data_IF_025898341986
#
_entry.id   IF_025898341986
#
_cell.length_a   1.000
_cell.length_b   1.000
_cell.length_c   1.000
_cell.angle_alpha   90.00
_cell.angle_beta   90.00
_cell.angle_gamma   90.00
#
_symmetry.space_group_name_H-M   'P 1'
#
loop_
_entity.id
_entity.type
_entity.pdbx_description
1 polymer ?
#
# COMPACT_ATOMS: atom_id res chain seq x y z
N UNK A 1 -11.14 12.68 8.88
CA UNK A 1 -12.36 12.32 8.19
C UNK A 1 -14.11 12.58 8.59
N UNK A 2 -13.85 13.63 9.76
CA UNK A 2 -14.76 14.17 10.41
C UNK A 2 -15.64 16.08 9.30
N UNK A 3 -14.69 16.03 8.38
CA UNK A 3 -15.13 17.18 8.08
C UNK A 3 -16.33 16.65 7.08
N UNK A 4 -16.43 15.98 6.56
CA UNK A 4 -17.53 15.60 5.36
C UNK A 4 -18.57 15.06 5.85
N UNK A 5 -18.51 14.27 6.91
CA UNK A 5 -19.58 14.13 7.46
C UNK A 5 -20.45 15.15 7.84
N UNK A 6 -19.83 16.42 8.35
CA UNK A 6 -20.80 16.86 8.93
C UNK A 6 -21.47 18.09 7.74
N UNK A 7 -21.03 17.80 6.50
CA UNK A 7 -21.66 18.92 5.45
C UNK A 7 -22.76 18.06 5.09
N UNK A 8 -22.59 16.79 4.81
CA UNK A 8 -23.83 15.85 4.47
C UNK A 8 -25.36 16.16 5.85
N UNK A 9 -25.40 15.94 6.96
CA UNK A 9 -26.14 15.75 8.27
C UNK A 9 -27.03 17.40 8.07
N UNK A 10 -25.76 18.68 7.92
CA UNK A 10 -26.77 19.86 7.79
C UNK A 10 -27.76 20.20 5.99
N UNK A 11 -27.78 19.38 5.66
CA UNK A 11 -28.12 19.18 3.83
C UNK A 11 -29.49 18.23 4.39
N UNK A 12 -29.54 17.06 4.87
CA UNK A 12 -30.93 16.25 5.41
C UNK A 12 -31.37 17.12 6.44
N UNK A 13 -31.10 17.83 7.28
CA UNK A 13 -31.79 18.49 8.55
C UNK A 13 -33.24 19.18 7.75
N UNK A 14 -33.47 19.79 6.39
CA UNK A 14 -33.85 20.69 6.05
C UNK A 14 -35.45 19.60 5.27
N UNK A 15 -35.69 18.52 5.78
CA UNK A 15 -36.32 17.72 4.90
C UNK A 15 -36.97 17.12 6.07
N UNK A 16 -36.95 16.96 7.68
CA UNK A 16 -37.59 16.25 8.40
C UNK A 16 -38.55 17.19 9.87
N UNK A 17 -38.69 18.05 8.84
CA UNK A 17 -39.94 19.44 9.33
C UNK A 17 -40.90 19.67 8.95
N UNK A 18 -41.39 19.01 7.99
CA UNK A 18 -42.57 19.10 7.18
C UNK A 18 -44.14 18.60 8.00
N UNK A 19 -44.32 18.18 8.89
CA UNK A 19 -45.09 17.43 10.18
C UNK A 19 -45.25 18.06 11.32
N UNK A 20 -45.66 19.48 11.56
CA UNK A 20 -46.24 20.31 12.13
C UNK A 20 -46.39 21.93 12.18
N UNK A 21 -47.42 22.16 11.33
CA UNK A 21 -47.21 23.74 11.27
C UNK A 21 -49.34 23.80 10.63
N UNK A 22 -49.95 23.49 11.47
CA UNK A 22 -51.38 24.21 11.43
C UNK A 22 -51.02 25.64 11.77
N UNK A 23 -51.58 26.79 11.48
CA UNK A 23 -51.34 28.28 11.58
C UNK A 23 -49.68 29.02 11.02
N UNK A 24 -50.34 29.44 9.74
CA UNK A 24 -49.93 30.86 9.50
C UNK A 24 -50.02 30.78 8.36
N UNK A 25 -50.73 31.81 7.52
CA UNK A 25 -51.14 31.98 6.37
C UNK A 25 -50.81 33.14 5.64
N UNK A 26 -49.66 33.76 6.28
CA UNK A 26 -49.15 35.09 5.91
C UNK A 26 -47.55 34.94 5.43
N UNK A 27 -46.60 33.17 5.76
CA UNK A 27 -45.68 32.80 5.44
C UNK A 27 -45.21 32.57 4.01
N UNK A 28 -46.40 32.19 3.21
CA UNK A 28 -46.32 31.00 1.95
C UNK A 28 -45.76 32.57 1.00
N UNK A 29 -46.07 33.77 0.82
CA UNK A 29 -45.79 34.90 0.37
C UNK A 29 -44.40 35.53 0.16
N UNK A 30 -43.98 34.93 1.34
CA UNK A 30 -42.24 35.61 1.65
C UNK A 30 -41.59 34.54 1.40
N UNK A 31 -41.73 32.74 0.89
CA UNK A 31 -40.97 31.89 0.28
C UNK A 31 -41.15 32.03 -0.84
N UNK A 32 -42.17 31.93 -1.40
CA UNK A 32 -42.66 32.32 -2.95
C UNK A 32 -42.01 33.47 -3.73
N UNK A 33 -41.82 35.15 -3.34
CA UNK A 33 -41.11 35.98 -3.18
C UNK A 33 -39.58 35.65 -2.86
N UNK A 34 -38.88 34.73 -2.13
CA UNK A 34 -37.91 34.49 -1.53
C UNK A 34 -37.02 33.76 -3.26
N UNK A 35 -38.09 32.50 -3.58
CA UNK A 35 -38.22 32.01 -4.38
C UNK A 35 -37.97 32.29 -5.85
N UNK A 36 -38.65 33.62 -6.42
CA UNK A 36 -38.49 33.90 -7.31
C UNK A 36 -37.80 34.68 -7.67
N UNK A 37 -37.24 35.62 -6.64
CA UNK A 37 -35.83 36.21 -6.60
C UNK A 37 -34.46 35.72 -6.99
N UNK A 38 -34.67 34.23 -6.23
CA UNK A 38 -33.34 33.47 -6.24
C UNK A 38 -33.71 32.96 -8.21
N UNK A 39 -34.95 32.34 -8.29
CA UNK A 39 -34.84 32.01 -10.17
C UNK A 39 -34.19 33.56 -10.82
N UNK A 40 -34.63 34.62 -10.05
CA UNK A 40 -34.36 35.64 -11.47
C UNK A 40 -32.52 35.85 -11.16
N UNK A 41 -32.17 35.47 -10.30
CA UNK A 41 -30.31 35.75 -9.75
C UNK A 41 -30.34 34.53 -11.07
N UNK A 42 -30.76 33.50 -10.91
CA UNK A 42 -30.20 32.71 -11.92
C UNK A 42 -30.24 32.40 -13.21
N UNK A 43 -31.84 32.78 -13.82
CA UNK A 43 -31.66 33.64 -14.97
C UNK A 43 -30.95 34.30 -15.71
N UNK A 44 -30.57 35.39 -14.64
CA UNK A 44 -29.57 36.50 -15.21
C UNK A 44 -28.08 36.41 -14.92
N UNK A 45 -27.48 35.35 -14.42
CA UNK A 45 -26.27 34.14 -13.94
C UNK A 45 -26.00 33.52 -15.35
N UNK A 46 -27.14 32.46 -15.84
CA UNK A 46 -27.44 31.94 -16.83
C UNK A 46 -27.39 32.83 -18.18
N UNK A 47 -27.83 33.65 -18.10
CA UNK A 47 -27.75 35.07 -18.87
C UNK A 47 -26.60 35.90 -19.33
N UNK A 48 -25.90 35.85 -18.24
CA UNK A 48 -24.37 36.61 -18.27
C UNK A 48 -22.96 35.66 -18.83
N UNK A 49 -23.77 34.08 -18.15
CA UNK A 49 -22.60 33.19 -18.71
C UNK A 49 -23.04 33.07 -20.47
N UNK A 50 -24.47 32.92 -21.09
CA UNK A 50 -24.77 32.87 -22.32
C UNK A 50 -23.70 34.13 -22.97
N UNK A 51 -24.22 34.95 -22.64
CA UNK A 51 -23.65 36.24 -22.71
C UNK A 51 -22.08 36.44 -23.10
N UNK A 52 -21.18 35.83 -22.44
CA UNK A 52 -19.74 35.87 -22.25
C UNK A 52 -19.79 34.54 -23.44
N UNK A 53 -20.44 33.72 -23.29
CA UNK A 53 -19.84 32.18 -24.52
C UNK A 53 -20.28 32.60 -25.61
N UNK A 54 -21.12 33.39 -26.29
CA UNK A 54 -21.29 34.16 -27.63
C UNK A 54 -20.31 35.09 -27.43
N UNK A 55 -19.90 35.90 -26.59
CA UNK A 55 -18.65 36.72 -27.21
C UNK A 55 -17.55 36.08 -27.02
N UNK A 56 -17.23 35.07 -26.60
CA UNK A 56 -15.80 34.18 -26.33
C UNK A 56 -16.01 32.82 -27.79
N UNK A 57 -16.84 32.67 -28.51
CA UNK A 57 -17.22 32.30 -29.74
C UNK A 57 -17.13 33.22 -30.78
N UNK A 58 -17.31 34.14 -30.76
CA UNK A 58 -17.34 35.62 -31.99
C UNK A 58 -15.86 35.67 -31.83
N UNK A 59 -15.44 35.93 -30.36
CA UNK A 59 -13.46 36.00 -30.53
C UNK A 59 -13.12 34.97 -30.97
N UNK A 60 -13.34 33.49 -31.26
CA UNK A 60 -12.87 32.41 -31.70
C UNK A 60 -13.30 32.69 -33.51
N UNK A 61 -14.07 32.78 -33.95
CA UNK A 61 -14.42 33.35 -35.11
C UNK A 61 -13.44 34.45 -35.30
N UNK A 62 -13.35 35.52 -35.09
CA UNK A 62 -12.29 36.75 -35.09
C UNK A 62 -10.79 35.71 -35.68
N UNK A 63 -10.37 34.95 -34.91
CA UNK A 63 -9.14 34.47 -34.90
C UNK A 63 -8.86 33.50 -36.02
N UNK A 64 -10.45 33.22 -36.64
CA UNK A 64 -10.39 32.63 -38.09
C UNK A 64 -10.10 33.19 -39.50
N UNK A 65 -10.30 34.52 -38.71
CA UNK A 65 -10.47 35.79 -39.88
C UNK A 65 -11.35 35.98 -41.08
N UNK A 66 -12.64 34.90 -41.12
CA UNK A 66 -13.02 34.52 -42.49
C UNK A 66 -13.37 35.68 -43.06
N UNK A 67 -13.31 37.21 -42.85
CA UNK A 67 -13.41 38.26 -43.74
C UNK A 67 -12.38 38.74 -44.31
N UNK A 68 -11.19 38.58 -43.94
CA UNK A 68 -10.06 38.99 -44.48
C UNK A 68 -9.19 40.24 -43.28
N UNK A 69 -10.19 41.07 -42.78
CA UNK A 69 -10.55 42.46 -41.68
C UNK A 69 -9.10 42.75 -41.10
N UNK A 70 -8.49 41.72 -40.45
CA UNK A 70 -7.71 41.79 -39.38
C UNK A 70 -6.10 41.34 -39.95
N UNK A 71 -5.28 42.10 -39.42
CA UNK A 71 -3.67 42.07 -39.72
C UNK A 71 -3.08 40.24 -39.62
N UNK A 72 -2.92 39.39 -40.09
CA UNK A 72 -2.05 38.64 -39.98
C UNK A 72 -1.06 38.05 -38.89
N UNK A 73 -0.58 39.36 -38.12
CA UNK A 73 0.14 39.14 -37.26
C UNK A 73 -0.83 39.71 -35.86
N UNK A 74 -1.88 40.11 -35.97
CA UNK A 74 -2.90 40.49 -35.00
C UNK A 74 -3.79 38.94 -34.52
N UNK A 75 -3.64 37.93 -35.16
CA UNK A 75 -4.66 36.84 -35.98
C UNK A 75 -3.32 35.94 -34.96
N UNK A 76 -2.29 35.82 -34.95
CA UNK A 76 -1.65 35.19 -34.74
C UNK A 76 -1.61 35.67 -33.06
N UNK A 77 -1.23 36.53 -32.34
CA UNK A 77 -1.48 37.05 -31.65
C UNK A 77 -3.03 36.62 -30.82
N UNK A 78 -3.69 36.80 -31.38
CA UNK A 78 -4.94 36.36 -30.97
C UNK A 78 -5.48 34.95 -30.75
N UNK A 79 -4.53 34.13 -31.49
CA UNK A 79 -4.87 32.40 -31.96
C UNK A 79 -4.40 31.91 -30.21
N UNK A 80 -3.13 32.69 -30.20
CA UNK A 80 -2.19 32.30 -29.12
C UNK A 80 -2.89 32.85 -27.79
N UNK A 81 -3.56 33.44 -27.62
CA UNK A 81 -4.21 34.30 -26.39
C UNK A 81 -5.16 32.91 -26.17
N UNK A 82 -6.20 32.65 -27.13
CA UNK A 82 -6.75 32.12 -27.13
C UNK A 82 -6.73 30.56 -26.67
N UNK A 83 -5.13 30.17 -26.88
CA UNK A 83 -4.82 28.76 -26.58
C UNK A 83 -4.18 28.56 -24.95
N UNK A 84 -3.68 29.65 -24.49
CA UNK A 84 -3.61 30.25 -23.40
C UNK A 84 -4.75 30.26 -22.37
N UNK A 85 -5.62 30.97 -22.45
CA UNK A 85 -7.26 30.55 -22.22
C UNK A 85 -7.81 29.55 -22.03
N UNK A 86 -7.80 28.40 -22.86
CA UNK A 86 -8.06 27.02 -23.06
C UNK A 86 -7.68 26.38 -22.12
N UNK A 87 -5.92 26.78 -21.79
CA UNK A 87 -5.28 26.24 -21.50
C UNK A 87 -5.09 26.64 -19.76
N UNK A 88 -6.10 27.99 -19.78
CA UNK A 88 -5.79 28.48 -18.32
C UNK A 88 -7.06 27.99 -17.41
N UNK A 89 -8.59 27.74 -18.65
CA UNK A 89 -9.51 26.70 -17.96
C UNK A 89 -9.27 25.31 -16.97
N UNK A 90 -7.96 24.94 -18.13
CA UNK A 90 -7.58 23.49 -17.20
C UNK A 90 -7.10 23.65 -15.89
N UNK A 91 -6.15 24.48 -16.29
CA UNK A 91 -4.91 25.19 -14.89
C UNK A 91 -5.60 25.61 -13.59
N UNK A 92 -7.09 26.39 -13.29
CA UNK A 92 -8.18 26.59 -12.81
C UNK A 92 -9.20 26.06 -12.11
N UNK A 93 -9.15 24.98 -11.20
CA UNK A 93 -10.47 24.70 -10.99
C UNK A 93 -11.89 25.35 -10.56
N UNK A 94 -12.90 25.24 -10.75
CA UNK A 94 -13.67 26.61 -11.06
C UNK A 94 -14.35 25.97 -8.80
N UNK A 95 -13.30 26.61 -8.16
CA UNK A 95 -13.77 27.05 -6.94
C UNK A 95 -13.27 28.20 -6.18
N UNK A 96 -14.17 29.37 -6.04
CA UNK A 96 -14.16 29.91 -4.70
C UNK A 96 -12.61 30.22 -4.02
N UNK A 97 -11.54 31.37 -4.76
CA UNK A 97 -11.14 32.40 -3.50
C UNK A 97 -10.74 33.44 -4.40
N UNK A 98 -11.26 34.59 -4.18
CA UNK A 98 -10.19 35.83 -4.67
C UNK A 98 -9.22 35.40 -3.02
N UNK A 99 -8.08 35.67 -3.43
CA UNK A 99 -6.92 35.29 -2.88
C UNK A 99 -6.45 34.44 -2.73
N UNK A 100 -5.51 33.64 -3.89
CA UNK A 100 -4.08 33.09 -3.79
C UNK A 100 -4.21 32.84 -5.24
N UNK A 101 -2.88 33.17 -5.95
CA UNK A 101 -2.91 32.96 -7.42
C UNK A 101 -1.62 32.13 -7.08
N UNK A 102 -1.64 30.96 -6.36
CA UNK A 102 -0.91 29.52 -6.15
C UNK A 102 -0.48 29.17 -7.94
N UNK A 103 0.19 29.47 -8.40
CA UNK A 103 0.43 29.11 -9.83
C UNK A 103 0.64 27.68 -10.26
N UNK A 104 -0.47 27.18 -10.11
CA UNK A 104 -0.49 25.80 -10.10
C UNK A 104 0.04 25.00 -10.99
N UNK A 105 1.47 24.48 -11.04
CA UNK A 105 1.91 23.84 -12.13
C UNK A 105 1.53 22.73 -12.47
N UNK A 106 0.92 22.48 -13.36
CA UNK A 106 0.55 21.19 -13.90
C UNK A 106 1.51 20.95 -15.23
N UNK A 107 2.48 19.69 -14.85
CA UNK A 107 3.59 19.64 -15.90
C UNK A 107 4.31 20.57 -15.78
N UNK A 108 4.82 21.61 -15.12
CA UNK A 108 6.22 22.07 -14.86
C UNK A 108 6.40 23.27 -15.11
N UNK A 109 5.48 23.93 -16.81
CA UNK A 109 5.28 25.06 -17.89
C UNK A 109 5.21 26.24 -17.13
N UNK A 110 6.25 26.84 -16.54
CA UNK A 110 6.33 28.12 -16.20
C UNK A 110 5.81 29.02 -16.58
N UNK A 111 6.26 29.44 -17.91
CA UNK A 111 6.27 30.35 -18.95
C UNK A 111 4.92 30.26 -19.96
N UNK A 112 3.88 31.11 -20.08
CA UNK A 112 2.98 31.14 -21.09
C UNK A 112 3.97 32.34 -21.55
N UNK A 113 4.01 32.39 -23.24
CA UNK A 113 4.05 33.64 -23.83
C UNK A 113 3.16 34.59 -23.82
N UNK A 114 3.68 35.73 -23.07
CA UNK A 114 2.50 36.71 -23.00
C UNK A 114 2.56 37.48 -24.02
N UNK A 115 1.48 36.80 -25.00
CA UNK A 115 0.60 37.89 -26.20
C UNK A 115 0.69 39.40 -25.85
N UNK A 116 1.08 40.69 -25.70
CA UNK A 116 0.80 41.55 -25.59
C UNK A 116 0.16 42.44 -26.66
N UNK A 117 -1.14 42.79 -27.12
CA UNK A 117 -1.48 43.49 -27.83
C UNK A 117 -1.70 45.42 -27.43
N UNK A 118 -0.95 45.70 -28.73
CA UNK A 118 -1.14 47.11 -28.50
C UNK A 118 -2.49 47.67 -28.64
N UNK A 119 -2.85 49.21 -27.97
CA UNK A 119 -4.17 49.43 -28.24
C UNK A 119 -4.74 49.51 -29.18
N UNK A 120 -3.88 49.66 -30.52
CA UNK A 120 -4.64 50.29 -31.93
C UNK A 120 -5.05 48.58 -31.98
N UNK A 121 -4.54 47.38 -31.91
CA UNK A 121 -4.61 45.77 -32.08
C UNK A 121 -5.69 45.74 -31.43
N UNK A 122 -6.03 46.21 -29.84
CA UNK A 122 -7.12 45.87 -29.06
C UNK A 122 -8.62 46.41 -29.74
N UNK A 123 -8.47 47.92 -30.36
CA UNK A 123 -9.37 48.40 -30.91
C UNK A 123 -9.92 48.16 -31.78
N UNK A 124 -8.82 47.10 -32.56
CA UNK A 124 -9.56 46.70 -34.21
C UNK A 124 -9.97 45.57 -34.04
N UNK A 125 -9.69 44.37 -32.74
CA UNK A 125 -10.03 43.62 -32.19
C UNK A 125 -11.48 43.48 -31.88
N UNK A 126 -12.02 44.94 -30.78
CA UNK A 126 -13.30 44.99 -30.40
C UNK A 126 -14.15 45.56 -31.25
N UNK A 127 -13.71 46.43 -32.68
CA UNK A 127 -14.50 46.50 -33.90
C UNK A 127 -15.34 45.39 -34.68
N UNK A 128 -14.23 44.75 -34.69
CA UNK A 128 -14.53 43.66 -35.24
C UNK A 128 -15.00 42.44 -34.82
N UNK A 129 -15.15 42.41 -33.20
CA UNK A 129 -16.08 41.09 -33.02
C UNK A 129 -17.34 42.33 -32.43
N UNK A 130 -17.43 43.34 -32.58
CA UNK A 130 -18.53 43.86 -32.23
C UNK A 130 -19.31 43.92 -33.79
N UNK A 131 -18.86 44.12 -34.81
CA UNK A 131 -19.73 43.85 -36.24
C UNK A 131 -19.90 42.47 -36.20
N UNK A 132 -19.50 41.22 -35.96
CA UNK A 132 -19.56 40.05 -35.84
C UNK A 132 -20.69 40.13 -34.75
N UNK A 133 -21.13 40.39 -33.30
CA UNK A 133 -21.79 40.34 -32.79
C UNK A 133 -23.26 41.05 -32.91
N UNK A 134 -23.16 42.43 -34.32
CA UNK A 134 -24.09 42.71 -34.66
C UNK A 134 -24.47 41.82 -35.79
N UNK A 135 -24.46 41.15 -36.87
CA UNK A 135 -24.57 40.54 -37.39
C UNK A 135 -25.33 39.47 -36.98
N UNK A 136 -24.76 38.44 -36.13
CA UNK A 136 -25.42 37.48 -35.07
C UNK A 136 -26.64 38.05 -34.87
N UNK A 137 -26.87 38.96 -33.80
CA UNK A 137 -28.07 39.50 -33.24
C UNK A 137 -28.77 39.83 -34.08
N UNK A 138 -28.72 40.50 -35.63
CA UNK A 138 -29.01 40.58 -36.74
C UNK A 138 -29.83 39.24 -37.54
N UNK A 139 -29.10 38.09 -37.71
CA UNK A 139 -29.47 36.65 -38.17
C UNK A 139 -30.51 36.27 -37.34
N UNK A 140 -30.24 36.27 -35.76
CA UNK A 140 -31.25 36.25 -34.64
C UNK A 140 -32.76 36.52 -34.66
N UNK A 141 -32.89 38.13 -34.87
CA UNK A 141 -33.80 38.97 -34.91
C UNK A 141 -34.78 38.46 -36.44
N UNK A 142 -33.63 38.12 -37.82
CA UNK A 142 -34.50 37.63 -39.16
C UNK A 142 -35.45 36.33 -38.59
N UNK A 143 -34.57 35.47 -38.15
CA UNK A 143 -34.90 33.73 -37.81
C UNK A 143 -35.96 33.73 -36.85
N UNK A 144 -36.07 34.93 -35.54
CA UNK A 144 -37.03 35.53 -34.50
C UNK A 144 -38.28 35.59 -35.59
N UNK A 145 -38.17 36.72 -36.51
CA UNK A 145 -39.02 37.56 -37.45
C UNK A 145 -40.08 35.85 -37.74
N UNK A 146 -38.91 34.98 -38.66
CA UNK A 146 -39.46 34.28 -39.78
C UNK A 146 -40.24 33.20 -38.92
N UNK A 147 -40.14 33.01 -37.51
CA UNK A 147 -40.97 32.12 -36.82
C UNK A 147 -42.39 32.85 -36.35
N UNK A 148 -42.70 33.71 -36.85
CA UNK A 148 -43.19 34.39 -36.56
C UNK A 148 -43.62 35.46 -35.26
N UNK A 149 -42.16 35.97 -34.65
CA UNK A 149 -42.26 36.47 -33.51
C UNK A 149 -42.06 37.98 -33.74
N UNK A 150 -43.02 38.60 -32.53
CA UNK A 150 -43.50 40.20 -32.99
C UNK A 150 -42.40 41.08 -32.18
N UNK A 151 -41.36 41.35 -32.49
CA UNK A 151 -40.38 42.25 -31.70
C UNK A 151 -41.04 43.61 -31.22
N UNK A 152 -41.98 44.04 -31.05
CA UNK A 152 -42.86 44.92 -30.38
C UNK A 152 -42.98 43.78 -29.20
N UNK A 153 -43.51 43.16 -28.90
CA UNK A 153 -44.07 42.16 -28.01
C UNK A 153 -42.53 41.98 -26.91
N UNK A 154 -41.29 41.41 -27.39
CA UNK A 154 -40.35 41.30 -26.77
C UNK A 154 -39.75 42.09 -26.17
N UNK A 155 -39.75 43.65 -26.64
CA UNK A 155 -38.87 44.70 -26.37
C UNK A 155 -40.19 45.24 -24.68
N UNK A 156 -41.34 44.94 -25.15
CA UNK A 156 -42.08 45.75 -23.77
C UNK A 156 -42.47 44.44 -22.64
N UNK A 157 -42.12 43.61 -23.07
CA UNK A 157 -42.72 42.23 -21.78
C UNK A 157 -41.44 41.56 -21.13
N UNK A 158 -41.19 42.65 -19.86
CA UNK A 158 -41.17 41.33 -18.92
C UNK A 158 -41.71 40.13 -18.16
N UNK A 159 -42.94 40.11 -18.98
CA UNK A 159 -43.80 39.45 -18.89
C UNK A 159 -43.80 37.92 -18.82
N UNK A 160 -43.60 37.37 -17.93
CA UNK A 160 -43.84 35.77 -17.86
C UNK A 160 -44.63 34.53 -18.70
N UNK A 161 -45.66 35.78 -19.66
CA UNK A 161 -46.51 35.02 -20.96
C UNK A 161 -45.72 34.43 -22.16
N UNK A 162 -44.63 35.13 -22.26
CA UNK A 162 -43.95 34.22 -23.71
C UNK A 162 -43.27 33.68 -22.95
N UNK A 163 -42.77 33.34 -21.76
CA UNK A 163 -41.97 32.35 -21.02
C UNK A 163 -43.13 30.77 -21.41
N UNK A 164 -44.24 31.16 -20.96
CA UNK A 164 -44.79 29.80 -20.90
C UNK A 164 -45.21 29.07 -22.28
N UNK A 165 -45.92 29.65 -23.04
CA UNK A 165 -46.15 29.39 -24.07
C UNK A 165 -44.46 28.73 -24.84
N UNK A 166 -43.13 29.32 -24.85
CA UNK A 166 -41.78 28.61 -25.20
C UNK A 166 -41.76 27.62 -24.51
N UNK A 167 -42.09 27.34 -23.50
CA UNK A 167 -41.79 26.37 -22.07
C UNK A 167 -42.82 25.57 -22.70
N UNK A 168 -43.92 25.19 -22.66
CA UNK A 168 -45.25 24.70 -23.02
C UNK A 168 -44.95 23.48 -24.28
N UNK A 169 -44.06 23.39 -24.98
CA UNK A 169 -43.76 22.22 -26.08
C UNK A 169 -42.23 21.78 -25.21
N UNK A 170 -41.53 22.08 -24.10
CA UNK A 170 -40.28 21.70 -23.73
C UNK A 170 -40.79 20.88 -22.35
N UNK A 171 -41.66 21.41 -22.19
CA UNK A 171 -42.50 21.22 -20.72
C UNK A 171 -42.40 19.45 -20.51
N UNK A 172 -43.55 18.77 -21.79
CA UNK A 172 -43.10 17.11 -21.77
C UNK A 172 -42.03 16.83 -22.30
N UNK A 173 -41.08 17.63 -22.54
CA UNK A 173 -39.35 16.88 -22.76
C UNK A 173 -38.83 17.05 -21.16
N UNK A 174 -39.54 18.23 -20.43
CA UNK A 174 -38.35 18.69 -19.39
C UNK A 174 -39.07 17.20 -18.33
N UNK A 175 -40.29 16.89 -18.29
CA UNK A 175 -41.33 16.13 -17.52
C UNK A 175 -40.81 14.66 -17.99
N UNK A 176 -40.32 14.21 -19.27
CA UNK A 176 -39.57 12.91 -19.44
C UNK A 176 -38.27 12.89 -19.41
N UNK A 177 -37.31 14.09 -19.23
CA UNK A 177 -36.10 14.25 -18.64
C UNK A 177 -36.01 13.57 -16.72
N UNK A 178 -37.68 14.78 -16.42
CA UNK A 178 -37.17 14.70 -14.55
C UNK A 178 -37.66 13.22 -14.15
N UNK A 179 -38.45 12.39 -14.99
CA UNK A 179 -39.08 10.99 -14.69
C UNK A 179 -37.35 10.21 -15.00
N UNK A 180 -36.66 10.25 -16.17
CA UNK A 180 -35.53 9.31 -16.15
C UNK A 180 -34.19 10.11 -15.32
N UNK A 181 -34.24 11.27 -14.60
CA UNK A 181 -33.60 11.46 -13.73
C UNK A 181 -33.91 10.68 -12.45
N UNK A 182 -35.20 10.80 -12.49
CA UNK A 182 -35.60 9.86 -11.05
C UNK A 182 -35.42 8.23 -11.09
N UNK A 183 -35.31 8.17 -11.91
CA UNK A 183 -35.51 6.77 -12.19
C UNK A 183 -34.03 6.04 -12.31
N UNK A 184 -32.88 6.86 -12.36
CA UNK A 184 -31.77 6.70 -12.48
C UNK A 184 -31.13 7.15 -11.30
N UNK A 185 -31.88 8.14 -10.02
CA UNK A 185 -31.84 8.65 -8.74
C UNK A 185 -32.22 7.35 -8.28
N UNK A 186 -32.95 6.59 -8.29
CA UNK A 186 -33.62 5.54 -7.86
C UNK A 186 -33.42 4.46 -7.42
N UNK A 187 -32.52 4.03 -8.91
CA UNK A 187 -31.46 2.93 -9.41
C UNK A 187 -30.00 3.26 -8.46
N UNK A 188 -29.62 4.29 -8.44
CA UNK A 188 -28.57 4.83 -7.86
C UNK A 188 -28.77 4.27 -6.38
N UNK A 189 -29.77 4.56 -5.65
CA UNK A 189 -30.29 4.72 -4.35
C UNK A 189 -30.12 3.21 -4.21
N UNK A 190 -30.65 2.36 -4.90
CA UNK A 190 -31.27 0.65 -4.66
C UNK A 190 -29.76 0.15 -5.00
N UNK A 191 -28.31 0.59 -5.89
CA UNK A 191 -27.16 0.51 -5.94
C UNK A 191 -26.38 0.46 -4.83
N UNK A 192 -25.96 1.83 -3.78
CA UNK A 192 -25.94 1.94 -2.85
C UNK A 192 -26.65 0.97 -1.82
N UNK A 193 -27.52 1.01 -1.62
CA UNK A 193 -28.13 -0.14 -0.99
C UNK A 193 -27.77 -1.35 -0.66
N UNK A 194 -27.43 -2.13 -2.03
CA UNK A 194 -26.95 -3.22 -2.70
C UNK A 194 -25.45 -3.17 -1.83
N UNK A 195 -24.61 -2.26 -2.36
CA UNK A 195 -23.03 -2.49 -2.19
C UNK A 195 -23.07 -2.26 -0.30
N UNK A 196 -23.70 -1.65 0.28
CA UNK A 196 -23.85 -1.54 2.04
C UNK A 196 -23.82 -2.74 2.26
N UNK A 197 -25.14 -3.72 2.23
CA UNK A 197 -25.44 -4.95 2.43
C UNK A 197 -24.32 -6.11 1.86
N UNK A 198 -23.84 -5.74 0.82
CA UNK A 198 -22.53 -6.17 0.51
C UNK A 198 -21.49 -5.83 1.46
N UNK A 199 -20.49 -5.00 2.00
CA UNK A 199 -19.57 -4.85 2.76
C UNK A 199 -20.16 -4.99 3.86
N UNK A 200 -21.37 -4.87 4.49
CA UNK A 200 -21.70 -5.58 6.16
C UNK A 200 -21.20 -6.72 5.94
N UNK A 201 -21.71 -7.75 4.82
CA UNK A 201 -21.76 -9.06 4.94
C UNK A 201 -19.73 -9.42 4.84
N UNK A 202 -18.93 -8.35 4.16
CA UNK A 202 -17.74 -8.61 3.58
C UNK A 202 -17.22 -8.27 5.20
N UNK A 203 -17.48 -7.12 5.75
CA UNK A 203 -16.85 -7.21 7.31
C UNK A 203 -17.55 -8.20 8.30
N UNK A 204 -17.99 -9.11 8.21
CA UNK A 204 -18.29 -9.87 9.28
C UNK A 204 -17.46 -11.63 8.62
N UNK A 205 -17.75 -11.41 7.61
CA UNK A 205 -16.53 -12.39 6.97
C UNK A 205 -15.37 -12.55 7.08
N UNK A 206 -14.92 -10.85 7.00
CA UNK A 206 -13.35 -10.89 7.23
C UNK A 206 -12.66 -11.09 8.62
N UNK A 207 -13.86 -10.55 9.82
CA UNK A 207 -13.62 -10.49 11.09
C UNK A 207 -13.69 -12.15 11.56
N UNK A 208 -14.13 -12.97 10.87
CA UNK A 208 -14.15 -14.28 10.82
C UNK A 208 -13.19 -14.91 10.82
N UNK A 209 -12.55 -14.98 9.61
CA UNK A 209 -11.30 -14.97 8.63
C UNK A 209 -10.35 -14.80 9.94
N UNK A 210 -10.50 -13.57 10.03
CA UNK A 210 -9.00 -12.95 11.20
C UNK A 210 -8.98 -14.18 11.94
N UNK A 211 -10.21 -13.91 12.95
CA UNK A 211 -10.42 -14.63 14.07
C UNK A 211 -9.78 -16.31 14.08
N UNK A 212 -10.66 -17.23 13.27
CA UNK A 212 -10.00 -18.58 12.35
C UNK A 212 -8.34 -18.43 12.80
N UNK A 213 -8.07 -17.38 11.66
CA UNK A 213 -6.86 -17.29 11.33
C UNK A 213 -5.45 -17.06 12.35
N UNK A 214 -6.20 -15.97 13.11
CA UNK A 214 -5.50 -15.95 15.08
C UNK A 214 -5.00 -17.22 15.58
N UNK A 215 -6.22 -17.78 15.74
CA UNK A 215 -6.55 -19.02 16.68
C UNK A 215 -5.49 -20.31 15.85
N UNK A 216 -5.43 -20.21 14.94
CA UNK A 216 -4.36 -21.35 14.00
C UNK A 216 -2.78 -20.35 14.63
N UNK A 217 -2.75 -19.35 14.47
CA UNK A 217 -0.89 -18.72 14.97
C UNK A 217 -1.21 -19.21 15.94
N UNK A 218 -1.98 -18.69 16.99
CA UNK A 218 -2.02 -18.49 18.27
C UNK A 218 -1.73 -20.63 19.28
N UNK A 219 -2.77 -21.57 17.92
CA UNK A 219 -2.02 -23.07 18.18
C UNK A 219 -0.46 -23.30 17.90
N UNK A 220 -0.28 -23.13 16.35
CA UNK A 220 1.14 -23.38 16.48
C UNK A 220 2.75 -22.33 17.20
N UNK A 221 1.55 -21.34 17.72
CA UNK A 221 2.75 -20.65 18.98
C UNK A 221 2.93 -21.86 20.09
N UNK A 222 1.43 -22.48 20.65
CA UNK A 222 1.67 -23.70 21.74
C UNK A 222 2.59 -24.76 21.32
N UNK A 223 1.84 -25.04 20.18
CA UNK A 223 2.56 -26.13 19.29
C UNK A 223 4.48 -25.72 19.54
N UNK A 224 4.78 -24.75 19.05
CA UNK A 224 6.60 -24.70 19.10
C UNK A 224 7.28 -24.16 20.85
N UNK A 225 6.29 -23.95 21.68
CA UNK A 225 6.64 -23.77 23.07
C UNK A 225 6.63 -24.84 23.62
N UNK A 226 5.77 -25.85 23.35
CA UNK A 226 5.95 -27.58 24.07
C UNK A 226 6.93 -28.25 23.09
N UNK A 227 7.30 -27.74 22.20
CA UNK A 227 8.55 -28.64 21.07
C UNK A 227 9.89 -27.87 21.85
N UNK A 228 9.94 -26.86 22.13
CA UNK A 228 10.72 -25.92 22.71
C UNK A 228 11.55 -26.57 24.86
N UNK A 229 10.36 -26.64 25.43
CA UNK A 229 10.83 -27.18 26.32
C UNK A 229 10.53 -28.73 26.02
N UNK A 230 9.90 -29.91 25.15
CA UNK A 230 10.53 -30.81 25.08
C UNK A 230 12.54 -30.96 24.83
N UNK A 231 12.44 -30.29 23.88
CA UNK A 231 13.96 -29.92 23.94
C UNK A 231 14.89 -29.61 25.02
N UNK A 232 15.02 -28.78 25.66
CA UNK A 232 15.05 -28.45 26.78
C UNK A 232 15.13 -29.50 28.06
N UNK A 233 14.00 -30.86 28.31
CA UNK A 233 13.77 -31.63 29.10
C UNK A 233 14.80 -33.05 28.44
N UNK A 234 14.93 -33.06 26.57
CA UNK A 234 15.86 -34.38 26.24
C UNK A 234 17.31 -33.61 26.43
N UNK A 235 17.70 -32.43 26.61
CA UNK A 235 19.08 -31.69 26.61
C UNK A 235 19.46 -32.25 27.99
N UNK A 236 18.46 -32.10 29.01
CA UNK A 236 19.04 -32.16 30.78
C UNK A 236 18.97 -33.75 30.93
N UNK A 237 18.02 -34.34 29.81
CA UNK A 237 18.20 -35.82 30.68
C UNK A 237 19.36 -36.33 29.44
N UNK A 238 19.79 -35.77 28.21
CA UNK A 238 21.20 -36.54 27.79
C UNK A 238 22.55 -35.94 28.95
N UNK A 239 22.25 -34.61 29.57
CA UNK A 239 23.29 -34.52 30.40
C UNK A 239 23.35 -35.65 31.79
N UNK A 240 22.05 -35.87 32.33
CA UNK A 240 21.88 -36.20 33.32
C UNK A 240 22.86 -38.33 33.23
N UNK A 241 22.66 -38.40 32.01
CA UNK A 241 22.50 -39.67 31.57
C UNK A 241 24.13 -39.71 31.67
N UNK A 242 25.04 -38.51 30.69
CA UNK A 242 26.31 -38.63 30.88
C UNK A 242 27.08 -38.32 32.19
N UNK A 243 25.87 -37.40 33.20
CA UNK A 243 26.93 -38.02 34.28
C UNK A 243 26.83 -39.08 35.41
N UNK A 244 25.84 -39.93 35.28
CA UNK A 244 25.64 -41.01 35.55
C UNK A 244 26.43 -42.09 35.19
N UNK A 245 26.88 -42.01 33.73
CA UNK A 245 28.21 -42.73 33.05
C UNK A 245 29.41 -42.23 33.49
N UNK A 246 29.39 -41.16 33.86
CA UNK A 246 30.89 -40.65 34.47
C UNK A 246 31.09 -41.35 35.31
N UNK A 247 30.72 -41.36 36.36
CA UNK A 247 30.90 -41.72 37.94
C UNK A 247 31.27 -43.47 37.74
N UNK A 248 30.25 -44.01 37.03
CA UNK A 248 30.61 -45.81 37.13
C UNK A 248 31.89 -45.99 35.94
N UNK A 249 31.88 -45.02 34.64
CA UNK A 249 33.62 -44.83 34.09
C UNK A 249 34.61 -44.43 35.07
N UNK A 250 34.61 -43.78 35.63
CA UNK A 250 35.52 -43.77 37.09
C UNK A 250 36.29 -44.97 37.98
N UNK A 251 34.67 -45.44 38.36
CA UNK A 251 34.84 -46.79 39.22
C UNK A 251 34.95 -47.95 38.86
N UNK A 252 35.15 -48.55 37.17
CA UNK A 252 35.71 -49.21 36.50
C UNK A 252 36.97 -48.95 36.72
N UNK A 253 37.70 -47.68 36.20
CA UNK A 253 38.95 -47.24 36.02
C UNK A 253 39.44 -47.13 37.68
N UNK A 254 38.95 -47.30 38.76
CA UNK A 254 39.66 -47.06 40.09
C UNK A 254 40.12 -48.72 40.02
N UNK A 255 39.26 -49.58 39.80
CA UNK A 255 38.82 -51.22 39.97
C UNK A 255 40.50 -51.73 38.89
N UNK A 256 40.13 -51.51 37.43
CA UNK A 256 41.05 -51.83 37.46
C UNK A 256 42.82 -51.18 37.64
N UNK A 257 42.91 -50.06 38.23
CA UNK A 257 44.25 -49.49 38.60
C UNK A 257 44.36 -50.66 40.03
N UNK A 258 43.39 -50.70 40.50
CA UNK A 258 43.58 -51.74 42.27
C UNK A 258 44.03 -53.33 41.53
N UNK A 259 43.61 -54.05 40.50
CA UNK A 259 43.85 -54.61 39.77
C UNK A 259 45.54 -54.82 39.43
N UNK A 260 45.55 -53.83 38.78
CA UNK A 260 47.16 -53.49 38.12
C UNK A 260 48.18 -53.43 39.40
N UNK A 261 47.88 -52.54 40.49
CA UNK A 261 48.37 -52.89 41.39
C UNK A 261 48.82 -53.67 42.02
N UNK A 262 47.92 -54.88 42.33
CA UNK A 262 48.15 -55.92 42.79
C UNK A 262 48.96 -56.97 42.06
N UNK A 263 48.67 -56.71 40.62
CA UNK A 263 49.51 -57.41 39.72
C UNK A 263 51.43 -57.41 39.78
N UNK A 264 50.95 -55.76 39.28
CA UNK A 264 52.29 -54.83 39.81
C UNK A 264 53.31 -55.59 41.12
N UNK A 265 52.31 -55.62 42.28
CA UNK A 265 52.87 -55.77 43.84
C UNK A 265 53.06 -57.81 43.59
N UNK A 266 52.55 -58.26 42.85
CA UNK A 266 52.74 -59.73 42.95
C UNK A 266 53.78 -60.10 41.91
N UNK A 267 54.08 -59.44 40.99
CA UNK A 267 55.18 -59.26 39.51
C UNK A 267 56.63 -58.82 40.59
N UNK A 268 56.29 -58.10 41.53
CA UNK A 268 57.52 -57.02 42.30
C UNK A 268 57.99 -58.26 43.36
N UNK A 269 56.73 -58.98 44.09
CA UNK A 269 57.79 -60.07 45.02
C UNK A 269 57.92 -61.44 44.24
N UNK A 270 57.69 -61.86 43.57
CA UNK A 270 58.21 -62.87 42.05
C UNK A 270 59.82 -61.89 41.46
N UNK A 271 60.23 -60.61 41.69
CA UNK A 271 61.34 -60.36 41.29
C UNK A 271 62.38 -60.43 42.43
N UNK A 272 61.96 -60.00 43.82
CA UNK A 272 62.36 -60.68 44.84
C UNK A 272 62.92 -62.03 45.23
N UNK A 273 61.64 -62.55 44.86
CA UNK A 273 61.79 -63.81 45.22
C UNK A 273 63.16 -64.52 44.40
N UNK A 274 62.59 -64.21 42.93
CA UNK A 274 64.31 -64.69 42.08
C UNK A 274 65.39 -64.47 42.41
N UNK A 275 65.24 -62.86 42.90
CA UNK A 275 66.60 -62.21 43.18
C UNK A 275 67.30 -62.63 44.25
N UNK A 276 66.17 -63.31 45.73
CA UNK A 276 66.65 -64.06 46.59
C UNK A 276 67.48 -65.38 46.34
N UNK A 277 66.67 -65.88 45.20
CA UNK A 277 67.51 -67.46 44.86
C UNK A 277 68.54 -67.07 43.85
N UNK A 278 68.69 -65.87 43.08
CA UNK A 278 69.82 -65.59 42.60
C UNK A 278 71.16 -65.66 43.65
N UNK A 279 70.62 -64.99 44.28
CA UNK A 279 71.95 -64.75 46.06
C UNK A 279 72.13 -66.04 46.28
N UNK A 280 71.10 -66.74 46.26
CA UNK A 280 71.25 -68.29 47.12
C UNK A 280 71.88 -69.15 46.22
N UNK A 281 71.42 -69.17 44.79
CA UNK A 281 72.86 -70.27 43.77
C UNK A 281 73.86 -69.28 43.57
N UNK A 282 74.28 -67.84 43.69
CA UNK A 282 75.71 -67.11 43.91
C UNK A 282 76.48 -67.47 45.21
N UNK A 283 75.75 -67.78 46.10
CA UNK A 283 76.55 -68.24 47.28
C UNK A 283 76.13 -69.84 47.56
N UNK A 284 75.82 -70.73 47.29
CA UNK A 284 75.93 -72.45 46.49
C UNK A 284 77.23 -72.44 45.63
N UNK A 285 77.35 -71.55 44.41
CA UNK A 285 78.50 -71.29 43.63
C UNK A 285 80.15 -71.25 44.38
N UNK A 286 80.14 -70.90 45.70
CA UNK A 286 80.84 -70.86 46.41
C UNK A 286 81.15 -71.78 47.43
N UNK A 287 80.45 -73.48 47.44
CA UNK A 287 80.82 -73.88 47.91
C UNK A 287 80.78 -75.44 47.14
N UNK A 288 81.05 -76.47 48.47
CA UNK A 288 82.07 -77.97 47.52
C UNK A 288 80.65 -78.48 47.02
N UNK A 289 79.69 -77.66 46.22
CA UNK A 289 79.03 -78.27 45.30
C UNK A 289 79.67 -77.71 43.71
N UNK A 290 80.25 -76.48 43.71
CA UNK A 290 81.86 -76.17 42.37
C UNK A 290 82.72 -76.67 42.69
N UNK A 291 83.01 -77.39 43.57
CA UNK A 291 84.03 -78.72 43.76
C UNK A 291 83.80 -79.73 42.78
N UNK A 292 82.78 -80.56 43.28
CA UNK A 292 82.24 -81.66 42.72
C UNK A 292 81.78 -81.20 41.40
N UNK A 293 81.10 -80.66 40.87
CA UNK A 293 80.77 -80.55 39.56
C UNK A 293 81.94 -80.04 38.67
N UNK A 294 82.66 -79.19 39.49
CA UNK A 294 84.19 -79.19 38.84
C UNK A 294 84.53 -80.41 38.67
N UNK A 295 84.95 -81.72 39.65
CA UNK A 295 85.75 -82.64 39.44
C UNK A 295 84.84 -84.12 38.56
N UNK A 296 83.36 -83.83 38.84
CA UNK A 296 82.65 -84.05 37.54
C UNK A 296 82.83 -84.03 35.90
N UNK A 297 83.21 -82.76 35.79
CA UNK A 297 83.18 -82.04 34.62
C UNK A 297 84.80 -82.34 34.24
N UNK A 298 85.89 -82.59 35.33
CA UNK A 298 87.47 -83.05 34.76
C UNK A 298 87.20 -84.52 34.23
N UNK A 299 86.23 -85.33 35.26
CA UNK A 299 85.48 -86.55 34.68
C UNK A 299 85.17 -86.70 33.72
N UNK A 300 84.24 -85.90 32.88
CA UNK A 300 83.60 -85.97 31.44
C UNK A 300 85.08 -85.87 30.98
N UNK A 301 86.12 -84.79 31.17
CA UNK A 301 87.04 -84.14 30.25
C UNK A 301 87.88 -85.80 29.77
N UNK A 302 88.16 -86.07 30.72
CA UNK A 302 89.17 -87.30 31.15
C UNK A 302 88.51 -88.79 30.37
N UNK A 303 87.52 -88.88 30.96
CA UNK A 303 86.39 -89.94 29.75
C UNK A 303 86.02 -89.16 28.79
N UNK A 304 86.11 -88.33 28.26
CA UNK A 304 86.40 -87.96 26.35
C UNK A 304 87.75 -88.15 26.01
N UNK A 305 89.07 -87.75 26.85
CA UNK A 305 89.90 -87.43 26.58
C UNK A 305 90.61 -89.41 26.37
N UNK A 306 90.53 -90.18 27.04
CA UNK A 306 90.45 -91.25 26.96
C UNK A 306 89.69 -92.27 25.72
N UNK A 307 88.40 -91.70 25.35
CA UNK A 307 87.94 -92.09 24.46
C UNK A 307 88.44 -91.65 23.34
N UNK A 308 89.00 -90.19 23.12
CA UNK A 308 89.87 -89.96 21.78
C UNK A 308 91.09 -90.63 21.80
N UNK A 309 91.47 -91.05 23.11
CA UNK A 309 93.26 -91.79 22.97
C UNK A 309 92.57 -93.38 22.50
N UNK A 310 91.75 -93.91 22.58
CA UNK A 310 91.06 -95.16 22.37
C UNK A 310 90.60 -95.33 20.77
N UNK A 311 90.29 -94.00 20.21
CA UNK A 311 89.94 -93.62 18.53
C UNK A 311 91.46 -93.73 18.08
N UNK A 312 92.46 -93.24 18.51
CA UNK A 312 93.77 -93.38 18.15
C UNK A 312 94.22 -94.28 18.35
N UNK A 313 94.22 -95.24 18.37
CA UNK A 313 94.75 -96.51 18.70
C UNK A 313 94.46 -97.67 17.42
#
# INVERSE_FOLDING_TARGET
MDSLQNLSEQQCSITYNASRNTTNLNQGTTLLQKSTKRLTLCEESIGDHIKNKIILQSIKEASNNTKLTLSADVITKLKGLLSIHEVNKYMHLPSISKKILEKLTVLGITDLPEYDLTHKEKLDIKCYVEALLREKILDFILRYKSLGGNMKEVLGSNNCNIRKKLFELHEIQMLQWKDKMNELCDQLRADVIKLSTLLNKWKTKSKEFNRINLEKVEYMLLQFEVAQEQAKIIKLTCITRMFKETPVTIDAYKTLNEIIDEKLFATMNEIKEKENLKKEYESLQNTEYSSILNTYLEFCKAVRKKRQILEKL
#
